data_IF_146493553720
#
_entry.id   IF_146493553720
#
_cell.length_a   1.000
_cell.length_b   1.000
_cell.length_c   1.000
_cell.angle_alpha   90.00
_cell.angle_beta   90.00
_cell.angle_gamma   90.00
#
_symmetry.space_group_name_H-M   'P 1'
#
loop_
_entity.id
_entity.type
_entity.pdbx_description
1 polymer ?
#
# COMPACT_ATOMS: atom_id res chain seq x y z
N UNK A 1 22.21 1.81 27.31
CA UNK A 1 20.68 2.37 28.31
C UNK A 1 19.97 3.29 27.70
N UNK A 2 18.82 2.57 26.59
CA UNK A 2 18.43 3.57 26.06
C UNK A 2 17.01 3.66 26.44
N UNK A 3 16.71 4.91 27.24
CA UNK A 3 16.16 5.18 28.15
C UNK A 3 14.37 5.27 27.59
N UNK A 4 13.56 4.70 27.85
CA UNK A 4 12.39 4.22 27.66
C UNK A 4 11.56 5.60 27.65
N UNK A 5 10.65 6.00 26.72
CA UNK A 5 10.13 7.75 26.88
C UNK A 5 9.10 6.95 28.26
N UNK A 6 8.68 7.87 29.04
CA UNK A 6 8.13 8.18 30.06
C UNK A 6 6.58 7.54 29.56
N UNK A 7 6.07 7.21 30.84
CA UNK A 7 4.73 6.46 30.52
C UNK A 7 3.33 7.29 30.16
N UNK A 8 3.39 8.28 29.22
CA UNK A 8 2.56 9.63 29.04
C UNK A 8 3.18 9.06 27.45
N UNK A 9 4.22 9.38 27.07
CA UNK A 9 4.88 9.71 25.94
C UNK A 9 4.34 8.35 25.04
N UNK A 10 3.95 8.91 23.87
CA UNK A 10 3.41 7.93 22.55
C UNK A 10 4.63 8.26 21.74
N UNK A 11 4.97 6.42 21.47
CA UNK A 11 6.15 6.15 20.00
C UNK A 11 5.09 6.16 19.19
N UNK A 12 6.04 6.76 18.05
CA UNK A 12 4.87 7.59 16.39
C UNK A 12 5.55 6.79 15.23
N UNK A 13 4.70 6.57 14.54
CA UNK A 13 4.94 5.86 12.98
C UNK A 13 4.32 6.55 11.99
N UNK A 14 4.51 7.19 11.03
CA UNK A 14 4.25 7.16 9.75
C UNK A 14 4.42 6.01 8.53
N UNK A 15 3.14 5.66 7.53
CA UNK A 15 3.78 5.44 6.63
C UNK A 15 2.56 6.12 5.30
N UNK A 16 2.71 5.65 3.90
CA UNK A 16 1.88 6.40 3.47
C UNK A 16 1.50 5.29 2.53
N UNK A 17 0.12 6.08 1.57
CA UNK A 17 -0.45 4.71 0.22
C UNK A 17 0.36 4.80 -0.99
N UNK A 18 0.22 4.01 -1.78
CA UNK A 18 0.89 3.49 -3.38
C UNK A 18 -0.41 3.10 -4.05
N UNK A 19 0.01 3.28 -5.34
CA UNK A 19 -0.91 2.44 -6.60
C UNK A 19 -0.16 1.37 -7.29
N UNK A 20 -1.07 0.78 -7.83
CA UNK A 20 -0.44 -0.25 -8.43
C UNK A 20 0.06 -0.15 -9.99
N UNK A 21 1.45 0.22 -10.84
CA UNK A 21 1.44 0.38 -12.16
C UNK A 21 1.16 -1.60 -12.79
N UNK A 22 2.34 -2.40 -12.03
CA UNK A 22 2.04 -3.81 -12.41
C UNK A 22 1.74 -4.73 -11.17
N UNK A 23 0.72 -5.05 -11.23
CA UNK A 23 -0.02 -5.96 -9.93
C UNK A 23 0.75 -7.80 -10.14
N UNK A 24 1.80 -7.79 -8.97
CA UNK A 24 2.53 -9.11 -8.82
C UNK A 24 2.04 -10.13 -8.88
N UNK A 25 0.33 -10.29 -8.53
CA UNK A 25 -0.20 -11.76 -8.48
C UNK A 25 -0.50 -12.19 -9.74
N UNK A 26 -0.17 -11.62 -10.65
CA UNK A 26 -0.15 -12.41 -12.64
C UNK A 26 1.68 -13.44 -12.42
N UNK A 27 2.94 -12.42 -12.33
CA UNK A 27 3.82 -13.22 -12.05
C UNK A 27 4.97 -13.39 -11.40
N UNK A 28 4.45 -12.57 -9.62
CA UNK A 28 4.88 -13.05 -8.76
C UNK A 28 6.12 -10.86 -8.88
N UNK A 29 6.37 -10.40 -10.07
CA UNK A 29 6.93 -9.08 -10.23
C UNK A 29 5.97 -8.10 -10.07
N UNK A 30 5.73 -6.96 -9.19
CA UNK A 30 5.08 -6.01 -9.36
C UNK A 30 6.00 -4.18 -9.40
N UNK A 31 4.98 -3.48 -9.91
CA UNK A 31 5.36 -2.17 -9.70
C UNK A 31 4.13 -0.95 -9.47
N UNK A 32 4.86 -0.45 -8.49
CA UNK A 32 3.60 0.46 -7.74
C UNK A 32 4.75 2.06 -7.44
N UNK A 33 3.74 2.75 -7.21
CA UNK A 33 4.23 4.52 -7.12
C UNK A 33 3.30 5.07 -6.12
N UNK A 34 4.18 5.44 -5.15
CA UNK A 34 3.98 5.73 -3.54
C UNK A 34 2.99 7.14 -3.95
N UNK A 35 2.30 7.36 -2.82
CA UNK A 35 1.38 8.28 -2.81
C UNK A 35 1.26 9.30 -1.62
N UNK A 36 0.64 10.07 -2.10
CA UNK A 36 0.51 11.34 -0.51
C UNK A 36 -0.94 10.61 0.42
N UNK A 37 -1.00 9.62 0.82
CA UNK A 37 -2.43 9.39 1.60
C UNK A 37 -1.53 8.69 2.91
N UNK A 38 -1.54 9.15 3.81
CA UNK A 38 -1.10 8.88 5.19
C UNK A 38 -1.95 7.82 5.80
N UNK A 39 -1.32 6.96 6.32
CA UNK A 39 -1.23 6.11 7.92
C UNK A 39 -0.52 6.76 8.81
N UNK A 40 -0.67 7.31 9.77
CA UNK A 40 -0.50 7.38 11.42
C UNK A 40 -0.53 6.34 12.30
N UNK A 41 0.39 5.63 13.31
CA UNK A 41 0.21 4.98 14.05
C UNK A 41 0.67 5.91 15.39
N UNK A 42 -0.14 5.77 16.71
CA UNK A 42 0.42 5.81 17.86
C UNK A 42 0.60 4.52 19.19
N UNK A 43 2.10 4.83 19.62
CA UNK A 43 2.00 3.29 20.35
C UNK A 43 2.44 3.84 22.10
N UNK A 44 1.89 3.27 22.95
CA UNK A 44 2.33 2.86 24.19
C UNK A 44 1.92 1.84 25.18
N UNK A 45 3.11 1.55 25.69
CA UNK A 45 2.76 0.52 26.82
C UNK A 45 1.99 0.87 27.45
N UNK A 46 1.54 0.41 28.54
CA UNK A 46 0.14 0.19 29.63
C UNK A 46 0.07 -1.23 30.22
N UNK A 47 -0.26 -0.55 31.95
CA UNK A 47 -0.01 -1.97 32.69
C UNK A 47 -1.09 -3.14 32.13
N UNK A 48 -2.34 -2.14 32.11
CA UNK A 48 -3.54 -3.19 32.00
C UNK A 48 -3.91 -3.70 30.63
N UNK A 49 -4.17 -4.73 30.25
CA UNK A 49 -4.70 -4.69 28.75
C UNK A 49 -4.20 -4.75 27.41
N UNK A 50 -5.04 -4.93 26.43
CA UNK A 50 -4.12 -4.48 24.90
C UNK A 50 -5.02 -3.45 24.20
N UNK A 51 -5.08 -2.60 23.76
CA UNK A 51 -6.44 -1.89 23.30
C UNK A 51 -6.07 -0.96 21.81
N UNK A 52 -6.63 -1.31 20.74
CA UNK A 52 -6.42 -1.19 19.43
C UNK A 52 -7.69 0.01 19.41
N UNK A 53 -6.96 1.11 18.64
CA UNK A 53 -8.31 1.73 18.56
C UNK A 53 -7.87 1.88 16.59
N UNK A 54 -8.66 1.69 15.55
CA UNK A 54 -8.45 1.99 14.11
C UNK A 54 -9.57 2.93 13.41
N UNK A 55 -8.96 3.68 12.49
CA UNK A 55 -9.57 5.04 12.11
C UNK A 55 -8.96 4.82 10.52
N UNK A 56 -10.12 4.51 9.43
CA UNK A 56 -12.00 4.49 9.94
C UNK A 56 -12.41 2.80 10.63
N UNK A 57 -13.39 3.01 11.38
CA UNK A 57 -13.75 2.22 12.05
C UNK A 57 -14.86 0.68 11.44
N UNK A 58 -14.31 -0.15 11.42
CA UNK A 58 -15.20 -1.35 11.03
C UNK A 58 -13.96 -2.31 10.64
N UNK A 59 -12.76 -1.59 10.48
CA UNK A 59 -11.43 -2.95 10.41
C UNK A 59 -11.17 -3.90 11.25
N UNK A 60 -10.81 -5.16 10.98
CA UNK A 60 -10.15 -5.93 11.83
C UNK A 60 -9.24 -5.30 12.56
N UNK A 61 -9.00 -5.97 13.60
CA UNK A 61 -7.77 -4.94 14.63
C UNK A 61 -6.38 -6.24 14.46
N UNK A 62 -6.57 -7.16 13.67
CA UNK A 62 -5.77 -8.49 14.23
C UNK A 62 -4.27 -8.03 13.44
N UNK A 63 -4.30 -7.47 12.16
CA UNK A 63 -3.24 -7.16 11.62
C UNK A 63 -2.02 -6.12 12.56
N UNK A 64 -3.19 -5.58 12.79
CA UNK A 64 -1.83 -4.37 13.81
C UNK A 64 -1.85 -4.84 15.38
N UNK A 65 -2.30 -6.00 15.56
CA UNK A 65 -1.76 -6.66 17.33
C UNK A 65 -0.73 -7.48 16.81
N UNK A 66 -1.03 -8.14 15.38
CA UNK A 66 0.26 -8.85 14.96
C UNK A 66 1.42 -8.15 14.54
N UNK A 67 1.24 -6.48 14.17
CA UNK A 67 2.87 -6.10 14.33
C UNK A 67 2.90 -5.48 15.32
N UNK A 68 2.09 -5.22 16.53
CA UNK A 68 2.68 -4.55 17.78
C UNK A 68 3.63 -6.16 18.43
N UNK A 69 3.05 -7.09 18.24
CA UNK A 69 3.52 -8.44 19.08
C UNK A 69 5.00 -8.64 18.06
N UNK A 70 5.27 -8.46 16.68
CA UNK A 70 6.58 -8.82 16.31
C UNK A 70 7.19 -7.61 16.49
N UNK A 71 6.42 -6.44 16.53
CA UNK A 71 7.68 -5.60 16.61
C UNK A 71 8.06 -5.58 18.22
N UNK A 72 7.59 -5.84 19.58
CA UNK A 72 7.50 -6.24 20.76
C UNK A 72 8.69 -7.35 20.95
N UNK A 73 9.10 -8.44 19.49
CA UNK A 73 9.73 -9.42 19.55
C UNK A 73 11.07 -8.99 19.47
N UNK A 74 11.14 -7.65 18.56
CA UNK A 74 12.66 -6.94 17.82
C UNK A 74 12.94 -6.50 18.59
N UNK A 75 12.70 -5.81 19.41
CA UNK A 75 13.27 -4.80 20.47
C UNK A 75 13.29 -5.54 21.96
N UNK A 76 12.98 -6.57 22.25
CA UNK A 76 13.12 -6.98 23.48
C UNK A 76 12.17 -7.12 24.51
N UNK A 77 10.63 -6.25 24.29
CA UNK A 77 9.74 -5.65 24.81
C UNK A 77 8.76 -7.43 25.15
N UNK A 78 7.46 -7.27 26.15
CA UNK A 78 6.84 -8.81 26.51
C UNK A 78 5.55 -8.44 25.61
N UNK A 79 6.02 -9.19 24.76
CA UNK A 79 4.41 -9.60 23.29
C UNK A 79 3.33 -9.26 23.89
N UNK A 80 3.13 -9.91 25.61
CA UNK A 80 1.83 -9.86 26.04
C UNK A 80 1.66 -9.26 26.86
N UNK A 81 2.34 -8.32 26.76
CA UNK A 81 2.19 -6.94 27.53
C UNK A 81 1.03 -5.67 27.19
N UNK A 82 0.32 -5.17 28.37
CA UNK A 82 -0.24 -3.99 28.11
C UNK A 82 0.06 -3.05 27.09
N UNK A 83 -1.05 -2.64 26.13
CA UNK A 83 -0.81 -1.59 25.38
C UNK A 83 -1.85 -0.38 24.78
N UNK A 84 -1.54 0.46 24.22
CA UNK A 84 -2.78 0.96 23.70
C UNK A 84 -1.74 1.77 22.69
N UNK A 85 -3.01 1.33 21.45
CA UNK A 85 -2.35 1.50 19.79
C UNK A 85 -3.47 2.34 19.27
N UNK A 86 -2.92 3.58 18.51
CA UNK A 86 -4.00 3.96 17.90
C UNK A 86 -3.44 4.22 16.65
N UNK A 87 -4.41 3.80 15.37
CA UNK A 87 -3.78 3.84 13.88
C UNK A 87 -4.99 4.81 13.20
N UNK A 88 -4.95 5.59 12.19
CA UNK A 88 -5.36 6.66 11.54
C UNK A 88 -5.11 6.89 10.42
N UNK A 89 -5.80 6.30 9.27
CA UNK A 89 -5.00 6.23 7.72
C UNK A 89 -6.42 6.64 6.79
N UNK A 90 -5.78 7.64 5.99
CA UNK A 90 -6.64 8.44 4.91
C UNK A 90 -7.18 7.46 3.86
N UNK A 91 -6.13 6.32 4.32
CA UNK A 91 -6.14 5.22 2.40
C UNK A 91 -7.43 4.06 3.06
N UNK A 92 -8.52 4.28 2.34
CA UNK A 92 -9.61 3.45 2.34
C UNK A 92 -9.40 1.76 2.41
N UNK A 93 -9.93 1.10 3.30
CA UNK A 93 -9.48 -0.39 3.82
C UNK A 93 -10.02 -1.12 2.57
N UNK A 94 -9.55 -2.42 2.39
CA UNK A 94 -9.99 -2.91 1.23
C UNK A 94 -10.19 -2.80 -0.26
N UNK A 95 -9.45 -1.72 -0.78
CA UNK A 95 -9.80 -1.00 -1.87
C UNK A 95 -8.86 -1.02 -3.27
N UNK A 96 -7.80 -1.82 -3.09
CA UNK A 96 -6.44 -2.50 -3.31
C UNK A 96 -5.61 -0.62 -3.36
N UNK A 97 -5.58 -0.14 -2.66
CA UNK A 97 -4.72 1.03 -2.33
C UNK A 97 -3.75 0.80 -0.99
N UNK A 98 -3.56 -0.13 -0.75
CA UNK A 98 -2.60 -0.81 -0.02
C UNK A 98 -2.49 -0.22 1.69
N UNK A 99 -3.57 -0.18 1.91
CA UNK A 99 -3.99 0.16 3.48
C UNK A 99 -3.20 -0.66 4.54
N UNK A 100 -3.02 -1.96 4.50
CA UNK A 100 -2.67 -3.00 4.93
C UNK A 100 -0.65 -2.82 5.62
N UNK A 101 -0.38 -2.89 3.98
CA UNK A 101 0.64 -2.53 4.15
C UNK A 101 1.80 -1.29 4.51
N UNK A 102 0.80 -0.05 4.52
CA UNK A 102 0.92 0.99 5.14
C UNK A 102 0.55 1.08 6.35
N UNK A 103 -0.29 0.65 7.00
CA UNK A 103 -0.54 0.25 8.48
C UNK A 103 0.43 -0.79 9.32
N UNK A 104 0.91 -1.65 8.74
CA UNK A 104 2.10 -2.33 9.26
C UNK A 104 3.40 -1.83 9.38
N UNK A 105 3.63 -1.23 8.25
CA UNK A 105 4.88 -0.05 8.15
C UNK A 105 4.98 0.95 9.17
N UNK A 106 3.79 1.46 9.24
CA UNK A 106 3.63 2.64 10.48
C UNK A 106 3.41 2.02 12.16
N UNK A 107 2.78 1.10 12.34
CA UNK A 107 2.59 0.55 13.63
C UNK A 107 3.94 0.04 14.37
N UNK A 108 4.55 -1.30 13.34
CA UNK A 108 5.64 -1.27 13.17
C UNK A 108 6.82 -0.06 13.67
N UNK A 109 6.84 0.64 13.32
CA UNK A 109 7.74 2.44 13.50
C UNK A 109 7.29 2.74 14.46
N UNK A 110 5.76 2.74 15.30
CA UNK A 110 5.59 3.12 16.34
C UNK A 110 6.11 2.99 17.63
N UNK A 111 5.85 1.10 17.63
CA UNK A 111 6.35 0.34 18.29
C UNK A 111 8.06 1.10 18.41
N UNK A 112 8.84 0.47 17.56
CA UNK A 112 10.09 0.66 17.18
C UNK A 112 10.39 2.40 18.20
N UNK A 113 9.91 3.44 17.97
CA UNK A 113 9.72 4.82 18.30
C UNK A 113 9.83 5.12 20.01
N UNK A 114 8.68 4.50 20.43
CA UNK A 114 8.90 4.44 22.08
C UNK A 114 9.51 3.47 22.26
N UNK A 115 10.01 2.42 22.17
CA UNK A 115 11.42 1.76 22.58
C UNK A 115 12.75 2.23 22.44
N UNK A 116 12.99 3.44 21.61
CA UNK A 116 13.90 3.83 21.31
C UNK A 116 14.82 3.11 20.04
N UNK A 117 14.38 2.53 19.61
CA UNK A 117 15.20 1.55 18.26
C UNK A 117 15.01 1.64 17.53
N UNK A 118 16.00 1.53 16.83
CA UNK A 118 16.29 2.15 15.06
C UNK A 118 16.35 0.77 14.49
N UNK A 119 15.64 1.04 13.16
CA UNK A 119 15.56 -0.25 12.37
C UNK A 119 15.39 0.33 10.58
N UNK A 120 16.63 -0.14 10.30
CA UNK A 120 16.13 0.21 9.02
C UNK A 120 15.03 0.06 7.70
N UNK A 121 14.73 0.74 7.14
CA UNK A 121 13.37 0.97 6.24
C UNK A 121 13.02 -0.11 5.70
N UNK A 122 14.48 -1.08 5.54
CA UNK A 122 13.91 -2.25 4.56
C UNK A 122 13.62 -3.24 5.55
N UNK A 123 14.20 -3.43 6.32
CA UNK A 123 13.87 -4.24 7.58
C UNK A 123 12.33 -4.10 8.14
N UNK A 124 12.15 -2.93 8.43
CA UNK A 124 10.57 -2.59 8.37
C UNK A 124 9.79 -3.19 7.82
N UNK A 125 10.25 -2.83 6.29
CA UNK A 125 9.18 -3.62 4.99
C UNK A 125 8.89 -5.07 5.54
N UNK A 126 10.21 -5.72 5.50
CA UNK A 126 10.34 -7.51 5.53
C UNK A 126 9.47 -7.67 6.86
N UNK A 127 9.27 -7.15 7.87
CA UNK A 127 8.86 -7.40 8.85
C UNK A 127 7.38 -7.09 9.11
N UNK A 128 6.96 -5.83 8.19
CA UNK A 128 5.79 -6.00 7.77
C UNK A 128 4.95 -6.57 6.98
N UNK A 129 6.03 -7.54 5.82
CA UNK A 129 5.23 -8.40 5.23
C UNK A 129 5.25 -9.60 5.65
N UNK A 130 6.15 -10.03 6.53
CA UNK A 130 6.39 -11.29 7.86
C UNK A 130 4.37 -11.25 8.42
N UNK A 131 4.15 -10.13 8.83
CA UNK A 131 3.18 -9.91 9.73
C UNK A 131 2.15 -10.30 8.85
N UNK A 132 1.85 -9.20 7.16
CA UNK A 132 0.55 -9.35 7.05
C UNK A 132 0.56 -10.89 5.96
N UNK A 133 1.66 -11.82 5.83
CA UNK A 133 1.50 -13.50 5.55
C UNK A 133 0.88 -13.87 6.64
N UNK A 134 1.42 -13.59 8.02
CA UNK A 134 0.79 -14.28 9.38
C UNK A 134 -0.48 -14.18 9.81
N UNK A 135 -1.08 -12.69 9.06
CA UNK A 135 -2.67 -12.34 9.11
C UNK A 135 -3.05 -12.55 8.36
N UNK A 136 -2.69 -13.73 6.79
CA UNK A 136 -3.19 -14.09 5.73
C UNK A 136 -4.43 -13.01 4.69
N UNK A 137 -3.59 -11.97 5.22
CA UNK A 137 -4.31 -11.06 4.16
C UNK A 137 -3.23 -10.67 2.73
N UNK A 138 -2.94 -11.07 2.88
CA UNK A 138 -1.60 -11.30 1.23
C UNK A 138 -1.40 -12.37 0.40
N UNK A 139 -1.77 -12.35 -0.73
CA UNK A 139 -1.23 -13.89 -2.03
C UNK A 139 -0.02 -13.91 -2.07
N UNK A 140 0.87 -12.17 -2.27
CA UNK A 140 1.74 -12.38 -2.73
C UNK A 140 2.96 -12.34 -2.07
N UNK A 141 2.38 -11.58 -0.50
CA UNK A 141 3.12 -10.97 0.40
C UNK A 141 3.30 -9.74 0.35
N UNK A 142 3.12 -9.34 -0.42
CA UNK A 142 2.78 -7.63 -1.00
C UNK A 142 4.28 -6.89 -0.79
N UNK A 143 4.77 -7.13 -1.07
CA UNK A 143 6.52 -6.65 -0.73
C UNK A 143 7.00 -5.47 -1.64
N UNK A 144 6.64 -5.48 -2.84
CA UNK A 144 6.00 -4.18 -3.61
C UNK A 144 5.57 -3.24 -3.11
N UNK A 145 4.16 -3.85 -2.83
CA UNK A 145 3.27 -2.43 -1.57
C UNK A 145 3.86 -2.02 -0.76
N UNK A 146 4.45 -2.70 -0.08
CA UNK A 146 5.47 -2.69 1.11
C UNK A 146 6.13 -1.56 1.15
N UNK A 147 7.33 -1.91 0.30
CA UNK A 147 8.30 -0.58 -0.88
C UNK A 147 7.62 0.59 -0.72
N UNK A 148 6.74 0.42 -1.49
CA UNK A 148 6.18 1.64 -2.17
C UNK A 148 5.48 2.77 -0.78
N UNK A 149 4.81 1.60 -0.14
CA UNK A 149 4.15 2.57 0.79
C UNK A 149 5.52 3.21 1.95
N UNK A 150 6.55 2.30 2.21
CA UNK A 150 7.81 3.10 3.15
C UNK A 150 8.44 3.86 2.31
N UNK A 151 8.82 3.41 0.76
CA UNK A 151 10.30 4.46 0.09
C UNK A 151 9.60 5.53 -0.13
N UNK A 152 8.45 5.20 -0.78
CA UNK A 152 7.84 5.91 -2.04
C UNK A 152 8.49 6.15 -3.23
N UNK A 153 8.20 7.12 -4.70
CA UNK A 153 9.05 7.05 -5.64
C UNK A 153 8.17 6.18 -6.40
N UNK A 154 8.56 5.63 -7.42
CA UNK A 154 8.59 4.47 -8.23
C UNK A 154 9.40 2.95 -7.72
N UNK A 155 8.74 2.28 -7.81
CA UNK A 155 9.42 0.84 -7.37
C UNK A 155 8.90 -0.25 -8.12
N UNK A 156 10.14 -1.33 -8.53
CA UNK A 156 9.78 -2.54 -9.42
C UNK A 156 10.21 -3.36 -8.54
N UNK A 157 9.44 -4.32 -7.93
CA UNK A 157 10.09 -5.14 -7.11
C UNK A 157 9.58 -7.02 -7.08
N UNK A 158 10.24 -8.25 -6.94
CA UNK A 158 10.58 -9.35 -7.13
C UNK A 158 9.78 -9.78 -5.55
N UNK A 159 8.47 -10.05 -5.63
CA UNK A 159 7.54 -10.92 -4.40
C UNK A 159 8.20 -11.73 -3.92
N UNK A 160 8.57 -12.59 -4.83
CA UNK A 160 9.05 -13.96 -4.51
C UNK A 160 10.22 -14.12 -3.76
N UNK A 161 10.82 -13.20 -3.65
CA UNK A 161 12.32 -13.14 -3.57
C UNK A 161 12.38 -12.16 -2.84
N UNK A 162 11.58 -10.93 -2.75
CA UNK A 162 11.38 -9.82 -1.28
C UNK A 162 12.82 -9.17 -1.48
N UNK A 163 12.93 -8.84 -3.11
CA UNK A 163 14.05 -8.06 -3.86
C UNK A 163 13.40 -7.33 -4.58
N UNK A 164 13.63 -5.35 -4.48
CA UNK A 164 13.81 -4.60 -5.02
C UNK A 164 14.43 -4.99 -6.52
N UNK A 165 13.65 -4.72 -7.61
CA UNK A 165 14.71 -4.71 -9.02
C UNK A 165 14.57 -3.11 -9.69
N UNK A 166 13.71 -2.40 -9.66
CA UNK A 166 14.60 -0.88 -10.08
C UNK A 166 13.45 -0.25 -8.65
N UNK A 167 14.37 0.72 -8.80
CA UNK A 167 13.89 2.11 -7.40
C UNK A 167 14.42 3.61 -8.28
N UNK A 168 13.22 4.27 -8.55
CA UNK A 168 13.52 5.82 -9.09
C UNK A 168 12.75 6.90 -8.27
N UNK A 169 13.05 7.96 -8.27
CA UNK A 169 11.55 9.23 -8.04
C UNK A 169 10.69 9.20 -8.55
N UNK A 170 9.25 9.02 -8.08
CA UNK A 170 8.69 9.40 -8.93
C UNK A 170 8.09 11.07 -9.70
N UNK A 171 7.65 10.67 -11.06
CA UNK A 171 7.48 11.94 -11.40
C UNK A 171 6.23 12.84 -11.24
N UNK A 172 6.51 14.15 -11.40
CA UNK A 172 5.73 14.86 -10.15
C UNK A 172 4.58 15.20 -10.92
N UNK A 173 3.38 14.35 -10.54
CA UNK A 173 1.84 14.25 -11.00
C UNK A 173 1.02 14.41 -9.80
N UNK A 174 -0.02 14.86 -10.63
CA UNK A 174 -1.81 14.69 -9.80
C UNK A 174 -1.90 13.35 -9.79
N UNK A 175 -2.94 12.03 -8.84
CA UNK A 175 -3.64 11.34 -8.66
C UNK A 175 -5.23 11.48 -8.58
N UNK A 176 -5.69 11.18 -9.67
CA UNK A 176 -7.03 11.15 -8.92
C UNK A 176 -7.46 9.03 -8.26
N UNK A 177 -8.39 9.20 -7.61
CA UNK A 177 -8.66 7.93 -7.70
C UNK A 177 -10.58 7.90 -7.66
N UNK A 178 -10.85 6.59 -8.18
CA UNK A 178 -11.81 6.76 -8.21
C UNK A 178 -12.40 5.17 -7.13
N UNK A 179 -13.04 5.42 -5.99
CA UNK A 179 -13.48 4.36 -5.27
C UNK A 179 -14.87 4.26 -4.94
N UNK A 180 -15.39 2.83 -5.73
CA UNK A 180 -16.57 2.51 -5.74
C UNK A 180 -16.84 1.92 -4.38
N UNK A 181 -18.38 1.96 -4.10
CA UNK A 181 -18.65 1.31 -2.42
C UNK A 181 -18.55 -0.36 -2.80
N UNK A 182 -18.73 -0.71 -4.24
CA UNK A 182 -18.61 -2.26 -4.14
C UNK A 182 -17.36 -2.63 -2.97
N UNK A 183 -17.91 -3.70 -2.68
CA UNK A 183 -16.87 -4.45 -1.81
C UNK A 183 -15.67 -5.57 -2.75
N UNK A 184 -15.10 -5.26 -2.66
CA UNK A 184 -14.16 -6.66 -3.55
C UNK A 184 -14.07 -7.95 -3.52
N UNK A 185 -14.69 -8.26 -4.77
CA UNK A 185 -15.03 -9.93 -4.64
C UNK A 185 -13.99 -10.68 -4.86
N UNK A 186 -13.72 -11.70 -4.15
CA UNK A 186 -13.04 -12.68 -3.68
C UNK A 186 -12.71 -13.18 -5.02
N UNK A 187 -11.52 -13.04 -6.34
CA UNK A 187 -11.02 -13.75 -7.29
C UNK A 187 -10.04 -14.51 -7.01
N UNK A 188 -9.98 -15.62 -7.37
CA UNK A 188 -9.44 -16.94 -7.53
C UNK A 188 -8.12 -16.34 -8.45
N UNK A 189 -6.85 -16.85 -7.80
CA UNK A 189 -5.44 -15.98 -7.96
C UNK A 189 -5.36 -16.82 -9.44
N UNK A 190 -5.34 -18.22 -9.83
CA UNK A 190 -5.52 -18.74 -10.77
C UNK A 190 -5.25 -18.14 -12.07
N UNK A 191 -6.95 -17.07 -11.77
CA UNK A 191 -7.55 -16.23 -12.63
C UNK A 191 -6.39 -15.17 -13.50
N UNK A 192 -5.79 -14.68 -12.27
CA UNK A 192 -4.77 -13.71 -12.53
C UNK A 192 -3.32 -14.36 -13.20
N UNK A 193 -2.93 -15.56 -12.91
CA UNK A 193 -1.90 -16.30 -13.57
C UNK A 193 -2.13 -16.93 -14.74
N UNK A 194 -2.98 -17.31 -15.42
CA UNK A 194 -3.55 -17.54 -16.64
C UNK A 194 -3.40 -16.64 -17.42
N UNK A 195 -2.68 -15.23 -17.62
CA UNK A 195 -2.59 -13.92 -18.26
C UNK A 195 -1.44 -13.30 -17.72
N UNK A 196 -0.49 -14.33 -17.08
CA UNK A 196 1.13 -14.19 -17.03
C UNK A 196 1.81 -14.26 -18.25
N UNK A 197 1.62 -14.50 -19.61
CA UNK A 197 2.24 -14.41 -20.59
C UNK A 197 1.82 -13.26 -21.26
N UNK A 198 0.56 -12.53 -21.43
CA UNK A 198 0.06 -11.41 -21.53
C UNK A 198 1.08 -10.04 -20.51
N UNK A 199 1.03 -10.15 -19.26
CA UNK A 199 1.85 -9.82 -18.28
C UNK A 199 3.13 -9.42 -18.26
N UNK A 200 3.84 -10.57 -18.79
CA UNK A 200 5.43 -10.08 -19.00
C UNK A 200 5.64 -9.97 -20.36
N UNK A 201 4.36 -9.34 -21.10
CA UNK A 201 5.16 -8.38 -22.57
C UNK A 201 4.39 -7.08 -21.89
N UNK A 202 3.73 -6.82 -20.88
CA UNK A 202 3.64 -5.71 -19.96
C UNK A 202 4.09 -5.44 -18.88
N UNK A 203 5.72 -6.33 -18.67
CA UNK A 203 6.58 -5.94 -17.94
C UNK A 203 8.20 -5.53 -18.60
N UNK A 204 7.64 -6.76 -19.96
CA UNK A 204 8.75 -5.62 -20.81
C UNK A 204 9.16 -4.22 -21.68
N UNK A 205 7.89 -3.53 -20.87
CA UNK A 205 8.17 -2.26 -21.66
C UNK A 205 7.87 -1.09 -20.48
N UNK A 206 7.45 -1.64 -19.34
CA UNK A 206 7.47 -1.07 -18.12
C UNK A 206 8.88 0.01 -17.70
N UNK A 207 9.99 -0.38 -17.81
CA UNK A 207 10.59 0.77 -17.72
C UNK A 207 11.33 1.94 -19.00
N UNK A 208 10.56 1.49 -19.65
CA UNK A 208 10.43 2.39 -21.04
C UNK A 208 9.48 3.36 -20.97
N UNK A 209 8.04 2.84 -20.80
CA UNK A 209 6.45 3.43 -20.92
C UNK A 209 5.70 2.93 -19.74
N UNK A 210 6.09 3.21 -18.24
CA UNK A 210 5.27 2.81 -17.30
C UNK A 210 3.92 3.10 -17.22
N UNK A 211 3.65 4.28 -18.18
CA UNK A 211 2.24 4.68 -18.18
C UNK A 211 1.43 4.10 -18.92
N UNK A 212 1.86 3.57 -20.00
CA UNK A 212 1.20 2.35 -21.11
C UNK A 212 1.22 0.92 -20.35
N UNK A 213 2.39 0.47 -19.23
CA UNK A 213 2.19 -0.99 -18.58
C UNK A 213 1.04 -0.61 -17.50
N UNK A 214 0.73 0.56 -17.11
CA UNK A 214 0.08 0.81 -16.05
C UNK A 214 -1.50 0.66 -16.75
N UNK A 215 -1.75 1.02 -17.99
CA UNK A 215 -3.27 1.09 -18.76
C UNK A 215 -3.09 -0.48 -19.07
N UNK A 216 -2.03 -1.12 -19.64
CA UNK A 216 -2.29 -2.45 -19.82
C UNK A 216 -2.48 -3.31 -18.44
N UNK A 217 -1.63 -3.28 -17.40
CA UNK A 217 -2.07 -3.81 -16.54
C UNK A 217 -3.65 -3.79 -15.94
N UNK A 218 -4.04 -2.16 -15.95
CA UNK A 218 -5.62 -2.71 -16.18
C UNK A 218 -6.05 -3.28 -16.58
N UNK A 219 -6.13 -3.44 -18.08
CA UNK A 219 -6.80 -4.24 -18.91
C UNK A 219 -6.80 -5.48 -18.41
N UNK A 220 -5.49 -6.20 -17.99
CA UNK A 220 -5.71 -7.40 -17.33
C UNK A 220 -6.30 -7.83 -16.26
N UNK A 221 -6.46 -7.16 -15.05
CA UNK A 221 -7.04 -7.08 -13.72
C UNK A 221 -8.81 -6.83 -14.07
N UNK A 222 -9.01 -5.93 -15.47
CA UNK A 222 -10.16 -6.44 -15.62
C UNK A 222 -10.64 -7.68 -16.09
N UNK A 223 -9.98 -8.21 -17.39
CA UNK A 223 -10.30 -9.86 -17.86
C UNK A 223 -10.10 -10.59 -16.49
N UNK A 224 -9.32 -10.86 -15.78
CA UNK A 224 -8.90 -11.82 -14.77
C UNK A 224 -10.31 -11.63 -13.54
N UNK A 225 -10.52 -10.59 -13.42
CA UNK A 225 -11.40 -10.19 -12.53
C UNK A 225 -13.17 -9.64 -12.23
N UNK A 226 -13.20 -10.03 -14.31
CA UNK A 226 -14.54 -9.52 -14.61
C UNK A 226 -15.60 -8.35 -14.13
N UNK A 227 -13.95 -7.48 -13.98
CA UNK A 227 -14.41 -6.34 -13.73
C UNK A 227 -14.78 -5.41 -14.83
N UNK A 228 -15.70 -4.14 -14.79
CA UNK A 228 -16.11 -3.12 -15.79
C UNK A 228 -14.60 -2.34 -16.07
N UNK A 229 -14.09 -1.86 -16.97
CA UNK A 229 -12.86 -0.90 -17.42
C UNK A 229 -13.32 0.18 -17.61
N UNK A 230 -14.45 0.49 -17.73
CA UNK A 230 -15.18 1.79 -18.16
C UNK A 230 -14.88 3.17 -17.56
N UNK A 231 -14.15 2.94 -15.99
CA UNK A 231 -13.78 4.26 -15.44
C UNK A 231 -12.32 4.64 -16.01
N UNK A 232 -11.44 3.22 -15.96
CA UNK A 232 -10.23 3.32 -16.82
C UNK A 232 -9.89 4.46 -17.87
N UNK A 233 -10.80 3.70 -18.99
CA UNK A 233 -10.92 3.66 -20.59
C UNK A 233 -11.30 5.68 -20.63
N UNK A 234 -12.54 6.01 -19.61
CA UNK A 234 -12.92 7.01 -19.84
C UNK A 234 -12.24 8.63 -19.33
N UNK A 235 -11.35 7.58 -18.10
CA UNK A 235 -10.40 8.99 -17.87
C UNK A 235 -9.37 9.00 -19.06
N UNK A 236 -8.96 7.83 -19.68
CA UNK A 236 -7.93 8.12 -20.41
C UNK A 236 -8.50 8.63 -21.59
N UNK A 237 -9.30 8.54 -22.10
CA UNK A 237 -10.58 9.16 -23.21
C UNK A 237 -10.24 10.17 -22.72
N UNK A 238 -10.14 11.18 -21.19
CA UNK A 238 -10.50 12.18 -20.86
C UNK A 238 -9.31 13.59 -20.73
N UNK A 239 -8.16 12.61 -20.68
CA UNK A 239 -6.88 13.39 -20.57
C UNK A 239 -5.77 12.97 -19.69
N UNK A 240 -5.95 11.25 -19.19
CA UNK A 240 -5.11 11.09 -17.99
C UNK A 240 -3.96 10.40 -18.83
N UNK A 241 -2.78 10.37 -18.26
CA UNK A 241 -1.42 9.75 -18.45
C UNK A 241 -1.99 8.36 -18.47
N UNK A 242 -2.27 7.69 -17.40
CA UNK A 242 -2.27 6.69 -17.52
C UNK A 242 -3.47 6.23 -16.56
N UNK A 243 -4.37 5.05 -16.64
CA UNK A 243 -5.63 4.91 -15.73
C UNK A 243 -5.67 3.19 -15.67
N UNK A 244 -5.89 3.16 -14.50
CA UNK A 244 -5.82 1.39 -14.02
C UNK A 244 -6.10 0.83 -12.35
N UNK A 245 -6.65 -0.09 -12.76
CA UNK A 245 -6.69 -0.98 -10.97
C UNK A 245 -5.97 -1.14 -10.45
N UNK A 246 -6.18 -0.15 -9.05
CA UNK A 246 -5.04 -0.77 -8.08
C UNK A 246 -5.43 -1.61 -7.13
N UNK A 247 -4.12 -2.65 -7.30
CA UNK A 247 -4.05 -3.96 -6.51
C UNK A 247 -5.19 -5.00 -7.46
N UNK A 248 -6.25 -5.64 -6.58
CA UNK A 248 -6.92 -6.43 -7.59
C UNK A 248 -8.28 -5.62 -8.09
N UNK A 249 -8.50 -4.25 -7.86
CA UNK A 249 -9.32 -3.05 -7.49
C UNK A 249 -10.21 -3.60 -6.01
N UNK A 250 -11.42 -2.83 -6.41
CA UNK A 250 -11.96 -2.14 -7.00
C UNK A 250 -11.84 -0.97 -7.20
N UNK A 251 -11.01 -0.21 -6.73
CA UNK A 251 -10.37 1.12 -7.06
C UNK A 251 -9.59 1.57 -7.95
N UNK A 252 -9.96 2.57 -8.71
CA UNK A 252 -9.43 3.09 -10.08
C UNK A 252 -8.35 4.17 -9.84
N UNK A 253 -7.03 3.87 -10.08
CA UNK A 253 -6.17 5.02 -9.78
C UNK A 253 -5.81 5.78 -11.58
N UNK A 254 -5.43 7.07 -11.81
CA UNK A 254 -5.76 7.59 -13.17
C UNK A 254 -4.57 8.88 -12.31
N UNK A 255 -3.33 8.72 -13.68
CA UNK A 255 -2.22 10.04 -12.83
C UNK A 255 -2.55 10.87 -14.69
N UNK A 256 -2.39 11.99 -13.72
CA UNK A 256 -2.81 13.35 -14.29
C UNK A 256 -1.38 13.96 -14.09
N UNK A 257 -1.16 14.85 -15.33
CA UNK A 257 -0.04 16.26 -15.39
C UNK A 257 0.09 17.22 -14.24
N UNK A 258 0.64 17.57 -13.44
CA UNK A 258 0.65 18.34 -12.68
C UNK A 258 -0.34 19.48 -12.80
N UNK A 259 -1.04 19.98 -11.82
CA UNK A 259 -1.84 21.30 -12.23
C UNK A 259 -2.62 20.89 -13.14
N UNK A 260 -2.50 19.85 -14.25
CA UNK A 260 -3.74 19.66 -15.27
C UNK A 260 -5.53 19.68 -14.82
N UNK A 261 -6.07 19.70 -15.24
CA UNK A 261 -7.27 19.62 -15.13
C UNK A 261 -8.48 19.13 -16.04
N UNK A 262 -7.81 17.49 -16.13
CA UNK A 262 -9.11 16.72 -17.44
C UNK A 262 -10.37 16.58 -17.11
N UNK A 263 -11.10 16.52 -18.34
CA UNK A 263 -12.91 16.80 -18.06
C UNK A 263 -13.59 15.91 -16.71
N UNK A 264 -12.58 14.53 -16.65
CA UNK A 264 -13.23 14.07 -15.28
C UNK A 264 -12.96 14.48 -14.06
N UNK A 265 -12.00 15.89 -14.14
CA UNK A 265 -11.52 16.40 -12.95
C UNK A 265 -12.46 16.52 -11.62
N UNK A 266 -13.65 17.02 -12.14
CA UNK A 266 -14.72 17.44 -10.81
C UNK A 266 -15.74 16.53 -11.29
N UNK A 267 -15.54 15.35 -11.63
CA UNK A 267 -16.69 14.14 -11.53
C UNK A 267 -16.84 13.58 -10.40
N UNK A 268 -17.59 14.00 -9.45
CA UNK A 268 -17.79 13.19 -8.03
C UNK A 268 -17.03 11.38 -7.92
N UNK A 269 -17.04 11.35 -9.21
CA UNK A 269 -16.42 9.51 -9.22
C UNK A 269 -15.35 9.69 -9.00
N UNK A 270 -14.59 10.94 -8.31
CA UNK A 270 -13.09 10.30 -8.49
C UNK A 270 -12.95 11.73 -6.91
N UNK A 271 -13.48 10.57 -5.88
CA UNK A 271 -13.47 11.17 -4.83
C UNK A 271 -12.35 11.00 -3.97
N UNK A 272 -11.40 10.52 -4.19
CA UNK A 272 -9.82 11.04 -3.54
C UNK A 272 -9.24 11.71 -4.94
N UNK A 273 -8.48 13.02 -3.92
CA UNK A 273 -7.53 13.58 -5.24
C UNK A 273 -6.27 13.84 -4.48
N UNK A 274 -5.27 13.02 -4.77
CA UNK A 274 -4.18 13.04 -3.89
C UNK A 274 -2.61 13.45 -4.83
N UNK A 275 -1.19 13.45 -4.61
CA UNK A 275 -0.57 13.12 -5.67
C UNK A 275 0.71 12.34 -5.05
N UNK A 276 1.82 12.11 -6.48
CA UNK A 276 2.76 11.76 -6.59
C UNK A 276 3.81 11.33 -5.24
N UNK A 277 3.82 10.42 -4.16
CA UNK A 277 5.21 10.81 -3.25
C UNK A 277 6.63 10.68 -3.58
N UNK A 278 7.15 11.90 -4.04
CA UNK A 278 8.53 11.65 -4.34
C UNK A 278 9.25 10.37 -3.30
N UNK A 279 10.69 10.11 -3.92
CA UNK A 279 11.64 9.15 -2.83
C UNK A 279 12.05 10.59 -1.88
N UNK A 280 12.08 9.37 -0.42
CA UNK A 280 13.27 10.22 0.47
C UNK A 280 13.04 11.66 0.90
N UNK A 281 11.54 11.90 1.35
CA UNK A 281 12.15 12.71 2.75
C UNK A 281 10.89 11.93 4.35
#
# INVERSE_FOLDING_TARGET
MTGCRGEEEFGRGESHGCISVVNAIFTGTGAVIGVNLATSAQYRGAGDGQRVDVSPGGVDDTLARICVRRALERVGGDPEGGYELRVVSEIPPSRGLKSSSSACNAVIKAVLDYHGFEMDAMDVILLGVECAREAGVTVTGSFDDACGCELGGFIVADNVRNRVLIRRPAEDLDVMISVPDSVKGCVPPENYRALAPEMEEVLSILDEDPYRAMTLNGRLVARAANLSGTVADRAMGEGALAASFSGTGPAVAALVGKGQRPEFFDDPLWGIRTETRRWGR
#
